data_IF_283966281370
#
_entry.id   IF_283966281370
#
_cell.length_a   1.000
_cell.length_b   1.000
_cell.length_c   1.000
_cell.angle_alpha   90.00
_cell.angle_beta   90.00
_cell.angle_gamma   90.00
#
_symmetry.space_group_name_H-M   'P 1'
#
loop_
_entity.id
_entity.type
_entity.pdbx_description
1 polymer ?
#
# COMPACT_ATOMS: atom_id res chain seq x y z
N UNK A 1 -31.01 32.19 44.54
CA UNK A 1 -29.37 31.74 44.18
C UNK A 1 -28.97 30.47 43.46
N UNK A 2 -28.76 30.60 41.79
CA UNK A 2 -29.38 29.31 40.80
C UNK A 2 -27.34 29.12 40.61
N UNK A 3 -27.22 27.94 41.47
CA UNK A 3 -25.76 27.45 41.06
C UNK A 3 -26.05 26.81 39.31
N UNK A 4 -24.71 27.80 38.64
CA UNK A 4 -25.17 27.28 37.19
C UNK A 4 -23.92 26.30 37.18
N UNK A 5 -23.73 24.83 36.86
CA UNK A 5 -23.04 24.09 36.67
C UNK A 5 -22.36 24.36 35.40
N UNK A 6 -21.24 25.00 35.25
CA UNK A 6 -20.71 25.43 34.00
C UNK A 6 -19.37 24.17 33.71
N UNK A 7 -20.25 23.01 33.87
CA UNK A 7 -19.89 21.43 32.86
C UNK A 7 -19.32 21.98 31.43
N UNK A 8 -18.33 22.49 31.27
CA UNK A 8 -17.68 22.56 29.93
C UNK A 8 -16.81 21.32 29.93
N UNK A 9 -17.87 19.95 29.66
CA UNK A 9 -16.65 18.87 28.99
C UNK A 9 -16.23 19.09 28.14
N UNK A 10 -14.94 19.45 28.85
CA UNK A 10 -13.49 19.45 27.71
C UNK A 10 -13.58 18.10 26.87
N UNK A 11 -13.93 18.20 25.84
CA UNK A 11 -13.65 17.11 24.62
C UNK A 11 -11.91 16.76 24.51
N UNK A 12 -11.16 16.00 25.71
CA UNK A 12 -9.77 15.54 25.46
C UNK A 12 -9.27 15.43 24.38
N UNK A 13 -9.23 16.63 23.40
CA UNK A 13 -9.27 15.77 22.05
C UNK A 13 -7.66 14.68 21.86
N UNK A 14 -7.88 13.70 20.92
CA UNK A 14 -7.18 13.06 20.80
C UNK A 14 -5.82 13.42 19.44
N UNK A 15 -4.37 13.63 20.61
CA UNK A 15 -3.70 14.11 20.11
C UNK A 15 -3.03 12.83 18.75
N UNK A 16 -2.63 12.35 17.56
CA UNK A 16 -2.16 11.03 17.11
C UNK A 16 -0.96 11.62 16.36
N UNK A 17 -0.04 10.89 16.66
CA UNK A 17 1.41 11.13 15.50
C UNK A 17 1.25 9.69 14.39
N UNK A 18 1.14 10.60 13.32
CA UNK A 18 1.25 9.06 12.41
C UNK A 18 2.70 8.70 12.21
N UNK A 19 3.41 7.97 12.17
CA UNK A 19 4.40 7.45 11.43
C UNK A 19 4.58 6.86 10.13
N UNK A 20 5.24 6.68 9.14
CA UNK A 20 5.62 6.14 7.98
C UNK A 20 6.11 4.55 8.47
N UNK A 21 5.93 3.55 8.21
CA UNK A 21 6.27 2.21 9.01
C UNK A 21 7.67 1.63 7.99
N UNK A 22 7.59 2.24 7.01
CA UNK A 22 8.46 2.16 5.98
C UNK A 22 9.57 3.04 5.73
N UNK A 23 10.87 2.60 6.38
CA UNK A 23 12.14 3.32 6.33
C UNK A 23 12.09 4.44 7.70
N UNK A 24 11.07 4.58 8.44
CA UNK A 24 10.92 5.41 9.57
C UNK A 24 11.35 4.43 10.91
N UNK A 25 10.70 3.74 10.54
CA UNK A 25 9.83 2.58 11.76
C UNK A 25 11.03 1.48 11.84
N UNK A 26 10.96 0.76 10.03
CA UNK A 26 11.14 -0.64 10.30
C UNK A 26 12.08 -0.41 8.64
N UNK A 27 13.22 -1.27 9.06
CA UNK A 27 14.14 -1.09 7.77
C UNK A 27 13.73 -2.73 6.60
N UNK A 28 13.00 -2.30 5.90
CA UNK A 28 12.06 -3.41 4.81
C UNK A 28 13.31 -3.59 3.41
N UNK A 29 12.73 -4.62 2.95
CA UNK A 29 13.28 -4.98 1.53
C UNK A 29 12.47 -3.50 1.09
N UNK A 30 12.77 -3.00 -0.05
CA UNK A 30 11.88 -2.49 -1.30
C UNK A 30 10.93 -3.51 -1.67
N UNK A 31 9.51 -2.69 -1.93
CA UNK A 31 8.57 -3.35 -2.85
C UNK A 31 9.38 -4.17 -4.20
N UNK A 32 10.03 -3.69 -4.42
CA UNK A 32 10.65 -4.08 -5.63
C UNK A 32 11.04 -5.35 -5.94
N UNK A 33 12.09 -5.06 -4.82
CA UNK A 33 13.20 -6.33 -4.17
C UNK A 33 11.93 -7.68 -3.63
N UNK A 34 10.77 -7.24 -2.85
CA UNK A 34 9.82 -8.42 -2.90
C UNK A 34 9.20 -9.26 -3.59
N UNK A 35 8.95 -8.06 -4.76
CA UNK A 35 8.20 -8.75 -6.10
C UNK A 35 9.35 -9.54 -6.54
N UNK A 36 10.47 -9.22 -7.07
CA UNK A 36 11.61 -9.96 -7.50
C UNK A 36 11.89 -11.21 -6.90
N UNK A 37 11.76 -11.17 -5.66
CA UNK A 37 11.97 -13.02 -4.52
C UNK A 37 10.76 -13.57 -4.67
N UNK A 38 9.36 -13.18 -5.53
CA UNK A 38 8.37 -14.08 -5.28
C UNK A 38 8.27 -14.35 -6.59
N UNK A 39 8.43 -13.47 -7.93
CA UNK A 39 8.70 -13.57 -9.22
C UNK A 39 10.06 -14.82 -9.62
N UNK A 40 11.10 -15.32 -8.88
CA UNK A 40 12.11 -15.74 -8.69
C UNK A 40 11.07 -16.83 -8.41
N UNK A 41 10.69 -17.32 -7.51
CA UNK A 41 10.69 -18.43 -6.87
C UNK A 41 9.41 -19.01 -7.61
N UNK A 42 8.68 -18.43 -8.61
CA UNK A 42 8.41 -19.00 -9.80
C UNK A 42 8.73 -19.73 -10.98
N UNK A 43 10.23 -18.74 -10.88
CA UNK A 43 11.35 -19.49 -11.93
C UNK A 43 10.82 -18.28 -13.40
N UNK A 44 10.33 -16.88 -12.64
CA UNK A 44 10.71 -15.79 -13.64
C UNK A 44 11.71 -15.04 -13.27
N UNK A 45 12.62 -14.88 -14.01
CA UNK A 45 13.69 -13.50 -13.46
C UNK A 45 13.25 -12.44 -14.73
N UNK A 46 13.22 -11.47 -14.01
CA UNK A 46 13.46 -10.11 -14.35
C UNK A 46 14.26 -9.19 -14.17
N UNK A 47 14.56 -8.38 -14.59
CA UNK A 47 15.49 -7.08 -13.61
C UNK A 47 14.85 -6.43 -13.14
N UNK A 48 15.64 -5.58 -11.98
CA UNK A 48 15.01 -5.32 -11.03
C UNK A 48 14.69 -3.49 -10.99
N UNK A 49 14.95 -2.97 -12.26
CA UNK A 49 14.55 -1.96 -12.39
C UNK A 49 13.43 -2.07 -13.41
N UNK A 50 12.81 -2.94 -14.72
CA UNK A 50 11.66 -3.48 -15.01
C UNK A 50 10.66 -3.83 -13.86
N UNK A 51 10.96 -4.40 -13.18
CA UNK A 51 9.89 -4.69 -11.87
C UNK A 51 9.86 -3.45 -10.96
N UNK A 52 10.64 -2.55 -10.44
CA UNK A 52 10.80 -1.62 -10.36
C UNK A 52 9.56 -0.30 -11.13
N UNK A 53 9.66 -0.21 -12.45
CA UNK A 53 9.09 0.76 -13.32
C UNK A 53 7.54 -0.21 -13.56
N UNK A 54 7.51 -1.64 -13.01
CA UNK A 54 6.43 -2.43 -13.48
C UNK A 54 5.42 -1.78 -11.87
N UNK A 55 6.08 -1.65 -10.82
CA UNK A 55 5.82 -1.28 -9.69
C UNK A 55 4.67 0.21 -9.45
N UNK A 56 5.84 1.42 -9.91
CA UNK A 56 5.54 2.24 -9.82
C UNK A 56 4.47 2.56 -11.23
N UNK A 57 4.51 1.92 -12.18
CA UNK A 57 3.39 1.90 -13.36
C UNK A 57 2.14 1.14 -12.36
N UNK A 58 1.96 0.23 -11.72
CA UNK A 58 0.86 -0.19 -10.76
C UNK A 58 0.31 0.81 -9.76
N UNK A 59 1.16 1.69 -8.94
CA UNK A 59 1.18 2.61 -8.45
C UNK A 59 0.15 3.95 -8.87
N UNK A 60 0.35 4.02 -10.15
CA UNK A 60 0.30 5.26 -10.68
C UNK A 60 -1.32 4.70 -11.55
N UNK A 61 -1.71 3.59 -11.88
CA UNK A 61 -2.92 3.51 -11.89
C UNK A 61 -3.70 3.19 -11.17
N UNK A 62 -3.58 3.39 -10.20
CA UNK A 62 -4.86 2.90 -8.72
C UNK A 62 -5.81 4.50 -9.14
N UNK A 63 -6.82 3.75 -9.53
CA UNK A 63 -8.23 4.94 -9.53
C UNK A 63 -9.01 4.70 -8.14
N UNK A 64 -10.07 5.78 -8.09
CA UNK A 64 -10.56 6.29 -6.93
C UNK A 64 -11.36 4.92 -6.63
N UNK A 65 -12.15 4.64 -8.06
CA UNK A 65 -12.91 3.29 -7.79
C UNK A 65 -12.44 2.06 -7.22
N UNK A 66 -11.34 1.79 -7.23
CA UNK A 66 -10.41 0.84 -6.76
C UNK A 66 -9.98 0.61 -5.61
N UNK A 67 -10.80 1.75 -4.54
CA UNK A 67 -10.97 1.37 -2.97
C UNK A 67 -12.34 1.01 -2.91
N UNK A 68 -13.29 1.16 -3.55
CA UNK A 68 -14.66 0.41 -2.96
C UNK A 68 -14.40 -1.53 -3.26
N UNK A 69 -12.86 -1.55 -4.00
CA UNK A 69 -13.17 -3.07 -3.90
C UNK A 69 -13.03 -3.67 -2.39
N UNK A 70 -13.07 -4.76 -2.60
CA UNK A 70 -13.02 -6.20 -0.82
C UNK A 70 -11.21 -5.66 -0.81
N UNK A 71 -10.75 -5.77 0.08
CA UNK A 71 -9.39 -5.66 0.20
C UNK A 71 -8.14 -7.24 -0.39
N UNK A 72 -9.10 -8.23 -0.43
CA UNK A 72 -8.25 -8.74 -1.49
C UNK A 72 -8.46 -8.45 -3.04
N UNK A 73 -9.53 -8.51 -3.30
CA UNK A 73 -9.44 -7.94 -4.94
C UNK A 73 -8.94 -7.13 -5.27
N UNK A 74 -8.77 -5.75 -4.25
CA UNK A 74 -7.27 -4.95 -4.67
C UNK A 74 -6.41 -5.69 -4.68
N UNK A 75 -5.96 -6.22 -3.92
CA UNK A 75 -4.30 -6.75 -4.26
C UNK A 75 -4.63 -7.46 -5.08
N UNK A 76 -5.38 -8.47 -5.56
CA UNK A 76 -5.05 -8.99 -6.87
C UNK A 76 -5.25 -8.06 -8.36
N UNK A 77 -5.88 -7.11 -7.71
CA UNK A 77 -6.03 -6.19 -9.22
C UNK A 77 -4.78 -5.34 -9.33
N UNK A 78 -4.13 -5.06 -8.24
CA UNK A 78 -3.19 -4.30 -8.36
C UNK A 78 -1.72 -5.02 -8.73
N UNK A 79 -1.60 -6.53 -8.38
CA UNK A 79 -0.58 -7.35 -8.88
C UNK A 79 -0.99 -7.74 -10.48
N UNK A 80 -1.90 -7.74 -10.71
CA UNK A 80 -2.48 -8.14 -12.32
C UNK A 80 -1.59 -6.98 -12.86
N UNK A 81 -1.70 -6.21 -12.55
CA UNK A 81 -1.21 -5.09 -13.28
C UNK A 81 0.26 -4.54 -13.68
N UNK A 82 0.96 -4.87 -12.52
CA UNK A 82 2.07 -5.51 -12.33
C UNK A 82 2.58 -6.62 -13.46
N UNK A 83 2.28 -8.07 -13.57
CA UNK A 83 1.99 -9.20 -14.26
C UNK A 83 2.29 -8.71 -15.58
N UNK A 84 1.08 -8.03 -16.42
CA UNK A 84 0.86 -7.48 -17.20
C UNK A 84 1.81 -6.16 -17.85
N UNK A 85 2.40 -5.47 -16.97
CA UNK A 85 3.55 -4.78 -17.58
C UNK A 85 4.77 -5.14 -17.85
N UNK A 86 5.27 -6.36 -16.81
CA UNK A 86 6.09 -7.22 -17.22
C UNK A 86 5.87 -7.96 -18.28
N UNK A 87 4.45 -8.09 -19.21
CA UNK A 87 4.20 -9.27 -20.16
C UNK A 87 4.05 -10.79 -19.55
N UNK A 88 3.77 -10.72 -18.77
CA UNK A 88 3.46 -11.81 -17.87
C UNK A 88 1.72 -12.40 -17.98
N UNK A 89 2.13 -13.69 -18.36
CA UNK A 89 0.86 -14.35 -18.22
C UNK A 89 0.45 -14.96 -17.70
N UNK A 90 -1.14 -14.68 -17.16
CA UNK A 90 -1.56 -16.00 -16.20
C UNK A 90 -1.98 -17.24 -16.60
N UNK A 91 -1.08 -18.22 -16.56
CA UNK A 91 -1.87 -19.80 -17.13
C UNK A 91 -2.51 -19.85 -16.71
#
# INVERSE_FOLDING_TARGET
MSLKSNDRCVMAGLRAVIFDLGGTLIRTASPAEIIKKILEKYGIKRNIEEISSAHRFAEESVSPEDHGLSYYDFWIKWNKRILEKLRILDK
#
